data_IF_276343967660
#
_entry.id   IF_276343967660
#
_cell.length_a   1.000
_cell.length_b   1.000
_cell.length_c   1.000
_cell.angle_alpha   90.00
_cell.angle_beta   90.00
_cell.angle_gamma   90.00
#
_symmetry.space_group_name_H-M   'P 1'
#
loop_
_entity.id
_entity.type
_entity.pdbx_description
1 polymer ?
#
# COMPACT_ATOMS: atom_id res chain seq x y z
N UNK A 1 17.38 -2.41 14.96
CA UNK A 1 17.30 -2.70 13.56
C UNK A 1 16.23 -1.72 12.99
N UNK A 2 16.89 -1.27 11.51
CA UNK A 2 16.19 -0.54 10.56
C UNK A 2 15.41 -1.16 9.46
N UNK A 3 14.50 -1.62 9.63
CA UNK A 3 13.59 -2.47 8.67
C UNK A 3 13.33 -1.92 7.73
N UNK A 4 13.69 -1.98 6.14
CA UNK A 4 12.45 -1.27 4.91
C UNK A 4 11.47 -2.15 4.90
N UNK A 5 10.48 -1.14 4.62
CA UNK A 5 9.12 -1.17 4.12
C UNK A 5 8.87 -0.88 3.13
N UNK A 6 8.19 -1.21 2.20
CA UNK A 6 7.48 -0.58 1.12
C UNK A 6 5.62 -1.07 0.54
N UNK A 7 4.98 -0.23 0.21
CA UNK A 7 3.71 -0.22 -0.06
C UNK A 7 3.49 -0.04 -1.27
N UNK A 8 2.60 -1.11 -2.13
CA UNK A 8 2.30 -0.46 -3.37
C UNK A 8 1.06 -0.96 -3.92
N UNK A 9 0.01 -0.42 -4.61
CA UNK A 9 -1.37 -0.95 -5.17
C UNK A 9 -0.72 -1.08 -6.49
N UNK A 10 -0.47 -2.52 -7.21
CA UNK A 10 -0.31 -3.31 -8.35
C UNK A 10 -1.39 -3.31 -9.64
N UNK A 11 -2.44 -2.71 -9.26
CA UNK A 11 -3.73 -2.10 -10.17
C UNK A 11 -4.27 -3.68 -10.76
N UNK A 12 -4.18 -4.81 -10.19
CA UNK A 12 -4.47 -5.83 -10.55
C UNK A 12 -5.70 -6.27 -11.29
N UNK A 13 -6.24 -5.26 -9.86
CA UNK A 13 -8.07 -5.69 -10.23
C UNK A 13 -8.32 -5.14 -11.81
N UNK A 14 -7.92 -4.09 -12.42
CA UNK A 14 -8.19 -3.33 -13.65
C UNK A 14 -7.96 -4.25 -14.98
N UNK A 15 -6.87 -5.50 -14.71
CA UNK A 15 -6.13 -6.38 -15.35
C UNK A 15 -6.91 -7.77 -15.54
N UNK A 16 -8.09 -7.87 -14.58
CA UNK A 16 -8.73 -8.81 -14.08
C UNK A 16 -8.31 -10.20 -15.80
N UNK A 17 -7.13 -10.87 -15.07
CA UNK A 17 -7.20 -12.52 -15.80
C UNK A 17 -5.91 -12.15 -16.44
N UNK A 18 -4.91 -11.33 -16.07
CA UNK A 18 -4.10 -11.05 -16.93
C UNK A 18 -2.60 -11.38 -15.45
N UNK A 19 -1.79 -11.69 -15.77
CA UNK A 19 -0.72 -12.04 -15.25
C UNK A 19 -0.02 -10.75 -14.33
N UNK A 20 0.39 -10.91 -13.44
CA UNK A 20 1.35 -10.20 -12.86
C UNK A 20 2.69 -9.45 -13.37
N UNK A 21 2.78 -8.58 -14.05
CA UNK A 21 3.92 -8.27 -15.10
C UNK A 21 5.33 -8.10 -14.67
N UNK A 22 5.69 -9.20 -15.46
CA UNK A 22 7.49 -9.38 -15.31
C UNK A 22 8.64 -8.15 -14.10
N UNK A 23 8.38 -7.28 -15.32
CA UNK A 23 8.96 -5.84 -14.08
C UNK A 23 8.18 -5.42 -12.94
N UNK A 24 6.94 -6.03 -12.90
CA UNK A 24 6.47 -5.67 -11.06
C UNK A 24 7.16 -6.60 -10.14
N UNK A 25 7.25 -7.91 -10.30
CA UNK A 25 8.01 -9.26 -9.80
C UNK A 25 9.76 -8.47 -9.86
N UNK A 26 10.14 -8.12 -10.68
CA UNK A 26 12.17 -7.73 -10.39
C UNK A 26 11.69 -6.58 -9.91
N UNK A 27 10.60 -5.26 -10.42
CA UNK A 27 11.01 -4.38 -9.33
C UNK A 27 10.34 -4.38 -7.45
N UNK A 28 9.99 -5.42 -7.36
CA UNK A 28 9.65 -6.15 -5.70
C UNK A 28 11.20 -6.91 -5.59
N UNK A 29 11.61 -7.69 -6.46
CA UNK A 29 13.10 -8.02 -6.14
C UNK A 29 14.28 -7.43 -5.71
N UNK A 30 14.34 -5.94 -6.75
CA UNK A 30 14.86 -5.24 -6.59
C UNK A 30 14.86 -4.26 -5.57
N UNK A 31 14.19 -3.74 -5.27
CA UNK A 31 13.56 -3.27 -3.95
C UNK A 31 14.28 -3.53 -2.42
N UNK A 32 14.34 -4.77 -2.62
CA UNK A 32 14.60 -5.51 -1.54
C UNK A 32 14.26 -5.69 -0.29
N UNK A 33 13.20 -4.76 -0.05
CA UNK A 33 12.59 -4.56 1.21
C UNK A 33 12.44 -5.57 1.76
N UNK A 34 12.32 -5.78 3.46
CA UNK A 34 12.55 -6.63 4.26
C UNK A 34 10.96 -6.56 4.62
N UNK A 35 9.87 -6.16 4.03
CA UNK A 35 8.52 -5.99 4.44
C UNK A 35 7.97 -5.55 3.33
N UNK A 36 7.19 -6.47 2.51
CA UNK A 36 6.31 -6.08 1.46
C UNK A 36 4.81 -6.04 1.37
N UNK A 37 3.73 -4.84 1.32
CA UNK A 37 2.71 -4.79 1.43
C UNK A 37 1.82 -4.60 -0.16
N UNK A 38 1.07 -5.26 -0.84
CA UNK A 38 0.43 -5.16 -1.93
C UNK A 38 -1.20 -5.05 -1.39
N UNK A 39 -1.43 -4.01 -2.47
CA UNK A 39 -2.67 -4.07 -2.36
C UNK A 39 -3.53 -4.15 -3.50
N UNK A 40 -4.56 -4.47 -3.93
CA UNK A 40 -5.36 -4.53 -5.18
C UNK A 40 -4.86 -5.69 -6.36
N UNK A 41 -4.49 -6.92 -5.40
CA UNK A 41 -3.66 -7.93 -5.57
C UNK A 41 -4.99 -9.03 -6.05
N UNK A 42 -4.88 -9.77 -7.37
CA UNK A 42 -5.64 -10.68 -7.89
C UNK A 42 -5.16 -12.05 -8.01
N UNK A 43 -5.89 -13.07 -6.94
CA UNK A 43 -5.35 -14.22 -7.41
C UNK A 43 -6.30 -15.21 -8.20
N UNK A 44 -5.14 -15.32 -9.67
CA UNK A 44 -5.78 -15.53 -10.74
C UNK A 44 -5.01 -16.84 -10.78
N UNK A 45 -5.40 -18.05 -11.68
CA UNK A 45 -4.32 -19.08 -12.45
C UNK A 45 -2.96 -19.24 -12.46
N UNK A 46 -2.26 -18.12 -12.62
CA UNK A 46 -0.84 -17.74 -12.94
C UNK A 46 -0.37 -17.38 -11.62
N UNK A 47 -0.80 -16.63 -10.78
CA UNK A 47 -0.33 -16.09 -9.36
C UNK A 47 0.82 -16.94 -8.91
N UNK A 48 0.70 -18.39 -9.29
CA UNK A 48 1.75 -19.10 -8.73
C UNK A 48 2.92 -18.85 -9.24
N UNK A 49 3.09 -18.19 -10.32
CA UNK A 49 4.36 -18.15 -10.61
C UNK A 49 5.12 -16.58 -9.83
N UNK A 50 4.29 -15.70 -9.78
CA UNK A 50 4.54 -14.72 -9.04
C UNK A 50 5.12 -15.05 -7.29
N UNK A 51 4.10 -16.02 -6.79
CA UNK A 51 4.49 -16.23 -5.37
C UNK A 51 5.78 -17.04 -5.65
N UNK A 52 6.07 -18.19 -6.24
CA UNK A 52 7.47 -18.86 -6.12
C UNK A 52 8.84 -18.07 -6.84
N UNK A 53 8.67 -16.75 -7.58
CA UNK A 53 9.61 -16.34 -7.90
C UNK A 53 9.98 -15.34 -6.46
N UNK A 54 8.53 -14.78 -5.96
CA UNK A 54 8.77 -14.08 -4.62
C UNK A 54 8.98 -15.46 -3.33
N UNK A 55 9.41 -16.46 -3.14
CA UNK A 55 9.90 -17.42 -2.31
C UNK A 55 11.12 -17.38 -2.56
N UNK A 56 12.11 -17.56 -3.97
CA UNK A 56 13.00 -17.87 -4.53
C UNK A 56 13.55 -16.77 -3.76
N UNK A 57 13.06 -15.55 -4.28
CA UNK A 57 13.77 -14.06 -3.51
C UNK A 57 13.86 -14.06 -1.87
N UNK A 58 13.42 -15.24 -1.49
CA UNK A 58 13.79 -15.12 0.21
C UNK A 58 12.22 -14.72 0.95
N UNK A 59 11.35 -14.94 0.57
CA UNK A 59 9.88 -13.97 0.96
C UNK A 59 9.56 -15.25 1.85
N UNK A 60 8.33 -15.10 2.58
CA UNK A 60 7.40 -15.61 2.84
C UNK A 60 6.28 -14.64 2.83
N UNK A 61 5.28 -15.25 3.01
CA UNK A 61 3.80 -14.34 2.70
C UNK A 61 2.29 -14.85 2.88
N UNK A 62 1.67 -13.61 3.52
CA UNK A 62 -0.04 -14.54 3.86
C UNK A 62 -0.64 -13.36 2.75
N UNK A 63 -1.75 -13.65 2.00
CA UNK A 63 -2.49 -13.42 1.35
C UNK A 63 -4.22 -13.46 2.06
N UNK A 64 -5.22 -11.88 1.33
CA UNK A 64 -6.22 -12.94 1.50
C UNK A 64 -7.22 -13.31 1.15
N UNK A 65 -8.20 -14.42 1.41
CA UNK A 65 -8.89 -15.46 0.75
C UNK A 65 -9.73 -14.47 0.53
N UNK A 66 -10.45 -13.84 -0.71
CA UNK A 66 -11.05 -13.18 -0.92
C UNK A 66 -11.74 -14.15 -2.52
N UNK A 67 -13.16 -13.87 -2.92
CA UNK A 67 -13.65 -14.51 -4.33
C UNK A 67 -13.00 -13.91 -5.40
N UNK A 68 -11.57 -13.56 -5.13
CA UNK A 68 -10.97 -13.03 -6.82
C UNK A 68 -10.66 -11.62 -7.05
N UNK A 69 -11.27 -10.16 -6.19
CA UNK A 69 -10.91 -9.40 -6.51
C UNK A 69 -10.53 -7.96 -5.77
N UNK A 70 -8.96 -7.38 -5.60
CA UNK A 70 -8.97 -6.52 -4.47
C UNK A 70 -8.47 -7.27 -3.27
N UNK A 71 -7.33 -8.04 -3.33
CA UNK A 71 -6.82 -8.81 -2.20
C UNK A 71 -5.44 -7.96 -1.72
N UNK A 72 -5.35 -8.01 -0.71
CA UNK A 72 -3.99 -7.71 0.13
C UNK A 72 -3.17 -8.71 0.28
N UNK A 73 -1.86 -8.54 -0.27
CA UNK A 73 -0.67 -9.60 -0.01
C UNK A 73 -0.10 -8.81 1.26
N UNK A 74 0.51 -9.30 2.27
CA UNK A 74 1.99 -9.41 3.22
C UNK A 74 2.89 -10.42 3.13
N UNK A 75 4.18 -9.54 2.16
CA UNK A 75 5.33 -10.67 2.44
C UNK A 75 6.37 -10.27 3.51
N UNK A 76 7.54 -10.77 3.86
CA UNK A 76 8.33 -10.87 4.75
C UNK A 76 9.25 -11.31 4.35
N UNK A 77 10.97 -10.64 4.55
CA UNK A 77 12.24 -11.40 4.24
C UNK A 77 12.34 -12.53 5.30
N UNK A 78 12.19 -13.87 5.45
CA UNK A 78 12.46 -15.05 6.41
C UNK A 78 13.46 -15.05 6.97
N UNK A 79 14.72 -14.46 6.56
CA UNK A 79 15.77 -14.32 7.48
C UNK A 79 15.85 -13.27 7.99
N UNK A 80 14.73 -12.37 8.36
CA UNK A 80 14.71 -11.52 9.23
C UNK A 80 13.68 -11.27 9.97
N UNK A 81 12.72 -11.74 9.43
CA UNK A 81 10.82 -11.96 10.18
C UNK A 81 10.58 -13.60 10.57
N UNK A 82 10.15 -13.95 11.79
CA UNK A 82 9.37 -15.24 11.84
C UNK A 82 8.09 -15.09 11.89
N UNK A 83 7.27 -15.76 11.07
CA UNK A 83 5.55 -15.65 11.29
C UNK A 83 5.10 -16.42 12.32
N UNK A 84 4.08 -15.51 13.08
CA UNK A 84 3.40 -15.77 14.31
C UNK A 84 1.96 -16.20 14.13
N UNK A 85 1.53 -15.75 13.76
CA UNK A 85 -0.01 -15.43 13.66
C UNK A 85 -0.55 -14.56 12.12
N UNK A 86 -1.71 -14.73 11.84
CA UNK A 86 -2.94 -14.07 10.73
C UNK A 86 -4.02 -13.49 11.57
N UNK A 87 -4.28 -12.70 10.65
CA UNK A 87 -5.96 -12.38 11.46
C UNK A 87 -6.60 -11.98 10.03
N UNK A 88 -7.45 -12.71 9.11
CA UNK A 88 -7.79 -12.84 7.85
C UNK A 88 -9.47 -12.15 8.60
N UNK A 89 -9.78 -12.36 9.77
CA UNK A 89 -10.86 -12.54 9.98
C UNK A 89 -12.44 -11.38 9.42
N UNK A 90 -11.03 -10.21 9.20
CA UNK A 90 -12.28 -9.17 8.71
C UNK A 90 -13.07 -9.36 7.33
N UNK A 91 -11.94 -10.27 6.53
CA UNK A 91 -12.11 -10.55 5.15
C UNK A 91 -12.75 -11.78 4.95
N UNK A 92 -13.05 -12.67 5.48
CA UNK A 92 -14.28 -13.47 5.67
C UNK A 92 -15.85 -12.82 5.23
N UNK A 93 -15.74 -11.60 6.17
CA UNK A 93 -16.74 -10.61 6.06
C UNK A 93 -17.43 -9.92 5.14
N UNK A 94 -16.51 -9.91 4.04
CA UNK A 94 -16.70 -8.95 2.95
C UNK A 94 -17.90 -8.55 2.33
N UNK A 95 -18.89 -9.38 2.11
CA UNK A 95 -19.64 -9.24 1.19
C UNK A 95 -20.76 -7.74 1.37
N UNK A 96 -20.47 -6.75 1.57
CA UNK A 96 -21.11 -5.49 1.96
C UNK A 96 -20.47 -4.67 3.59
N UNK A 97 -19.34 -3.98 3.12
CA UNK A 97 -18.99 -3.07 3.51
C UNK A 97 -17.64 -3.09 4.63
N UNK A 98 -16.94 -3.79 4.36
CA UNK A 98 -15.34 -4.03 4.49
C UNK A 98 -14.51 -3.54 3.93
N UNK A 99 -13.35 -3.19 4.51
CA UNK A 99 -12.16 -2.59 3.66
C UNK A 99 -11.52 -3.90 3.45
N UNK A 100 -10.68 -3.75 2.72
CA UNK A 100 -9.79 -5.36 2.52
C UNK A 100 -8.54 -4.52 3.32
N UNK A 101 -8.28 -5.84 3.67
CA UNK A 101 -7.85 -6.09 5.37
C UNK A 101 -6.66 -7.14 5.27
N UNK A 102 -5.76 -7.31 5.32
CA UNK A 102 -5.00 -8.69 6.20
C UNK A 102 -4.16 -8.05 7.35
N UNK A 103 -4.00 -8.76 8.66
CA UNK A 103 -3.02 -8.57 9.51
C UNK A 103 -1.77 -9.94 9.97
N UNK A 104 -0.64 -9.23 9.68
CA UNK A 104 0.13 -10.87 9.79
C UNK A 104 0.75 -10.19 11.63
N UNK A 105 0.54 -11.32 12.55
CA UNK A 105 2.34 -10.61 13.40
C UNK A 105 3.39 -11.64 13.18
N UNK A 106 4.58 -10.58 13.35
CA UNK A 106 5.75 -10.70 12.60
C UNK A 106 6.62 -10.68 14.26
N UNK A 107 7.47 -11.35 14.12
CA UNK A 107 8.70 -11.47 15.32
C UNK A 107 10.53 -11.42 14.53
N UNK A 108 10.80 -10.48 14.91
CA UNK A 108 11.86 -10.14 14.42
C UNK A 108 13.38 -11.17 15.18
N UNK A 109 14.38 -11.08 14.65
CA UNK A 109 15.56 -12.16 15.33
C UNK A 109 15.96 -11.72 16.77
N UNK A 110 15.39 -10.75 17.31
CA UNK A 110 15.36 -10.33 18.79
C UNK A 110 14.43 -10.62 19.45
N UNK A 111 13.33 -11.48 18.95
CA UNK A 111 12.07 -11.59 19.83
C UNK A 111 10.93 -10.54 20.02
N UNK A 112 11.48 -9.68 19.23
CA UNK A 112 10.75 -8.40 19.18
C UNK A 112 9.26 -8.34 18.32
N UNK A 113 7.80 -8.66 18.87
CA UNK A 113 6.94 -8.48 17.84
C UNK A 113 6.21 -7.39 17.30
N UNK A 114 5.98 -7.57 16.04
CA UNK A 114 5.59 -6.41 14.87
C UNK A 114 4.38 -7.06 14.22
N UNK A 115 3.30 -5.96 14.92
CA UNK A 115 2.38 -6.07 13.85
C UNK A 115 2.05 -5.87 12.90
N UNK A 116 1.63 -6.09 11.24
CA UNK A 116 1.62 -5.36 9.97
C UNK A 116 0.61 -5.84 9.79
N UNK A 117 -0.29 -4.42 9.30
CA UNK A 117 -1.49 -4.17 8.67
C UNK A 117 -1.35 -3.93 7.14
N UNK A 118 -1.74 -4.78 6.12
CA UNK A 118 -2.75 -4.18 5.08
C UNK A 118 -3.77 -4.12 4.67
N UNK A 119 -4.10 -2.94 4.07
CA UNK A 119 -5.56 -2.00 3.95
C UNK A 119 -5.69 -1.47 2.72
N UNK A 120 -6.57 -1.68 2.36
CA UNK A 120 -7.50 -0.53 1.46
C UNK A 120 -8.63 -0.28 1.60
N UNK A 121 -8.69 0.86 1.72
CA UNK A 121 -10.22 1.75 2.04
C UNK A 121 -11.06 1.72 0.17
N UNK A 122 -12.25 1.38 0.23
CA UNK A 122 -12.67 1.44 -0.79
C UNK A 122 -13.12 2.96 -1.21
N UNK A 123 -13.71 2.74 -3.00
CA UNK A 123 -13.91 3.90 -3.36
C UNK A 123 -15.38 4.30 -3.20
N UNK A 124 -15.96 4.19 -2.12
CA UNK A 124 -17.61 4.74 -1.75
C UNK A 124 -17.90 5.50 -1.29
N UNK A 125 -18.93 6.32 -0.46
CA UNK A 125 -19.34 7.09 -0.32
C UNK A 125 -18.28 7.45 1.37
N UNK A 126 -17.98 9.15 1.73
CA UNK A 126 -17.35 9.61 2.96
C UNK A 126 -17.97 8.78 3.99
N UNK A 127 -19.37 8.64 4.29
CA UNK A 127 -19.30 7.98 5.64
C UNK A 127 -19.08 6.37 6.00
N UNK A 128 -18.85 5.70 4.89
CA UNK A 128 -18.46 3.90 4.53
C UNK A 128 -16.79 4.24 4.89
N UNK A 129 -16.53 5.05 3.94
CA UNK A 129 -14.83 5.05 3.99
C UNK A 129 -14.73 5.13 5.67
N UNK A 130 -15.46 6.89 5.94
CA UNK A 130 -14.66 6.69 7.62
C UNK A 130 -15.27 5.94 8.53
N UNK A 131 -16.25 4.64 8.46
CA UNK A 131 -16.45 3.97 8.92
C UNK A 131 -15.11 2.19 8.80
N UNK A 132 -15.09 2.15 7.22
CA UNK A 132 -14.05 1.39 6.89
C UNK A 132 -12.85 1.75 7.80
N UNK A 133 -12.24 2.59 7.90
CA UNK A 133 -11.10 3.06 8.52
C UNK A 133 -10.85 2.97 9.90
N UNK A 134 -12.30 3.12 10.46
CA UNK A 134 -12.40 2.91 11.94
C UNK A 134 -12.23 1.36 12.35
N UNK A 135 -12.90 0.78 11.24
CA UNK A 135 -12.64 -0.95 11.57
C UNK A 135 -11.34 -1.14 12.06
N UNK A 136 -10.63 -0.45 10.88
CA UNK A 136 -8.89 -1.17 10.80
C UNK A 136 -8.16 -0.35 11.84
N UNK A 137 -8.39 0.93 12.50
CA UNK A 137 -8.55 1.41 13.70
C UNK A 137 -8.25 0.41 14.96
N UNK A 138 -9.65 0.09 14.87
CA UNK A 138 -10.06 -0.48 15.96
C UNK A 138 -9.31 -1.89 16.49
N UNK A 139 -9.56 -2.68 14.85
CA UNK A 139 -8.10 -3.73 14.66
C UNK A 139 -7.08 -3.88 15.49
N UNK A 140 -6.20 -2.58 14.91
CA UNK A 140 -5.06 -2.05 15.05
C UNK A 140 -5.20 -2.17 16.56
N UNK A 141 -5.63 -1.54 17.23
CA UNK A 141 -6.36 -1.07 18.92
C UNK A 141 -5.96 -2.70 19.63
N UNK A 142 -6.43 -3.64 19.42
CA UNK A 142 -6.76 -5.02 20.00
C UNK A 142 -5.43 -5.23 20.17
N UNK A 143 -4.22 -5.10 19.25
CA UNK A 143 -2.94 -5.33 19.06
C UNK A 143 -1.98 -4.31 20.66
N UNK A 144 -1.40 -5.17 21.33
CA UNK A 144 -0.14 -4.49 21.96
C UNK A 144 1.05 -4.35 21.54
N UNK A 145 1.37 -5.18 20.36
CA UNK A 145 2.79 -4.74 20.17
C UNK A 145 2.82 -3.16 19.31
N UNK A 146 3.89 -2.96 18.48
CA UNK A 146 3.93 -1.89 18.13
C UNK A 146 3.27 -2.25 16.32
N UNK A 147 2.76 -1.13 15.94
CA UNK A 147 1.46 -1.73 14.78
C UNK A 147 2.63 -1.05 13.39
N UNK A 148 2.38 -1.65 12.05
CA UNK A 148 2.55 -1.33 10.94
C UNK A 148 1.31 -1.17 10.14
N UNK A 149 0.89 -0.05 10.19
CA UNK A 149 -0.13 0.09 8.75
C UNK A 149 0.79 0.83 7.40
N UNK A 150 0.05 -0.44 5.96
CA UNK A 150 0.28 -0.02 4.69
C UNK A 150 -0.64 -0.19 4.15
N UNK A 151 -1.11 1.11 3.68
CA UNK A 151 -2.41 1.37 3.17
C UNK A 151 -2.68 2.17 1.80
N UNK A 152 -3.76 1.92 1.26
CA UNK A 152 -4.25 2.75 0.12
C UNK A 152 -5.55 3.23 0.52
N UNK A 153 -5.79 4.80 0.85
CA UNK A 153 -6.45 5.46 1.74
C UNK A 153 -7.93 5.37 0.76
N UNK A 154 -7.38 5.80 -0.85
CA UNK A 154 -8.08 6.64 -1.42
C UNK A 154 -8.36 7.73 -1.60
N UNK A 155 -7.42 8.45 -0.75
CA UNK A 155 -8.07 9.90 -0.87
C UNK A 155 -7.11 10.86 -1.55
N UNK A 156 -7.47 12.26 -1.18
CA UNK A 156 -7.09 13.27 -2.15
C UNK A 156 -6.39 13.95 -0.44
N UNK A 157 -5.21 14.59 -1.14
CA UNK A 157 -4.17 15.46 -0.11
C UNK A 157 -4.72 16.43 0.46
N UNK A 158 -5.71 17.17 0.02
CA UNK A 158 -6.27 18.34 0.40
C UNK A 158 -7.30 18.41 0.70
N UNK A 159 -8.45 18.90 1.46
CA UNK A 159 -9.98 19.27 1.42
C UNK A 159 -10.29 20.13 0.22
N UNK A 160 -11.28 19.89 -0.72
CA UNK A 160 -12.13 20.69 -1.90
C UNK A 160 -13.53 20.81 -1.55
N UNK A 161 -13.82 20.24 -0.99
CA UNK A 161 -15.25 20.34 -0.31
C UNK A 161 -15.56 19.98 0.93
N UNK A 162 -16.94 20.25 1.77
CA UNK A 162 -16.96 19.97 3.19
C UNK A 162 -17.02 18.54 3.64
N UNK A 163 -17.61 17.56 2.29
CA UNK A 163 -17.56 16.47 2.39
C UNK A 163 -16.44 15.62 1.38
N UNK A 164 -15.52 15.72 1.00
CA UNK A 164 -14.09 15.51 0.93
C UNK A 164 -13.55 14.21 1.56
N UNK A 165 -13.23 13.12 1.25
CA UNK A 165 -12.02 12.28 1.77
C UNK A 165 -10.83 12.67 1.71
N UNK A 166 -10.12 13.48 2.42
CA UNK A 166 -8.77 14.09 2.32
C UNK A 166 -8.01 13.46 3.56
N UNK A 167 -6.54 13.85 4.15
CA UNK A 167 -5.75 13.75 4.66
C UNK A 167 -6.13 13.90 6.50
N UNK A 168 -7.04 15.24 6.53
CA UNK A 168 -6.79 15.90 7.70
C UNK A 168 -8.30 14.75 8.21
N UNK A 169 -9.03 14.30 7.38
CA UNK A 169 -10.07 13.31 8.02
C UNK A 169 -9.77 12.18 7.98
N UNK A 170 -8.59 11.69 7.44
CA UNK A 170 -8.01 10.53 7.67
C UNK A 170 -7.47 9.93 9.18
N UNK A 171 -6.36 11.49 9.34
CA UNK A 171 -5.36 12.15 10.52
C UNK A 171 -6.72 11.86 11.41
N UNK A 172 -7.73 12.21 11.36
CA UNK A 172 -8.65 12.63 12.59
C UNK A 172 -9.28 11.00 13.03
N UNK A 173 -9.53 10.39 12.43
CA UNK A 173 -9.60 8.70 12.47
C UNK A 173 -8.70 7.83 13.02
N UNK A 174 -7.69 8.08 12.33
CA UNK A 174 -6.02 7.62 12.96
C UNK A 174 -5.88 7.69 14.68
N UNK A 175 -6.08 8.81 14.91
CA UNK A 175 -5.60 9.61 15.69
C UNK A 175 -6.08 9.51 17.07
N UNK A 176 -7.59 8.62 17.30
CA UNK A 176 -8.96 8.21 17.62
C UNK A 176 -7.93 7.04 18.94
N UNK A 177 -7.18 6.33 17.66
CA UNK A 177 -5.98 4.80 17.89
C UNK A 177 -4.86 5.33 18.69
N UNK A 178 -4.76 6.46 18.63
CA UNK A 178 -2.74 6.81 18.49
C UNK A 178 -2.13 6.20 17.21
N UNK A 179 -2.49 6.54 15.83
CA UNK A 179 -1.51 6.23 15.08
C UNK A 179 -1.43 7.09 14.67
N UNK A 180 -0.06 7.19 14.00
CA UNK A 180 0.29 8.35 13.15
C UNK A 180 0.80 8.10 11.98
N UNK A 181 0.13 8.86 11.04
CA UNK A 181 0.02 8.71 9.45
C UNK A 181 1.32 9.61 8.99
N UNK A 182 2.37 8.71 7.84
CA UNK A 182 3.53 9.31 6.99
C UNK A 182 3.34 9.19 5.82
N UNK A 183 3.48 10.38 4.65
CA UNK A 183 3.01 10.21 3.64
C UNK A 183 3.83 11.21 2.85
N UNK A 184 4.42 10.57 1.54
CA UNK A 184 5.53 11.43 0.96
C UNK A 184 4.92 12.17 0.44
N UNK A 185 5.57 13.35 0.11
CA UNK A 185 5.38 14.45 -0.81
C UNK A 185 5.01 14.42 -2.25
N UNK A 186 4.05 15.20 -3.08
CA UNK A 186 3.71 14.97 -4.49
C UNK A 186 2.68 13.48 -4.29
N UNK A 187 2.25 13.04 -5.37
CA UNK A 187 1.01 12.29 -5.75
C UNK A 187 1.42 11.07 -5.71
N UNK A 188 0.74 10.33 -5.01
CA UNK A 188 0.89 9.14 -4.99
C UNK A 188 0.68 8.28 -6.77
N UNK A 189 -0.62 8.56 -6.97
CA UNK A 189 -1.70 7.62 -8.67
C UNK A 189 -0.96 8.17 -9.51
N UNK A 190 -1.29 8.12 -10.77
CA UNK A 190 -0.76 8.90 -12.25
C UNK A 190 -2.49 9.05 -12.52
N UNK A 191 -2.68 10.35 -12.62
CA UNK A 191 -3.79 10.82 -12.97
C UNK A 191 -4.00 11.75 -14.22
N UNK A 192 -4.87 10.60 -14.66
CA UNK A 192 -4.76 11.81 -16.41
C UNK A 192 -6.00 12.88 -16.36
N UNK A 193 -6.30 13.51 -15.45
CA UNK A 193 -7.07 14.44 -15.67
C UNK A 193 -6.35 16.27 -15.34
N UNK A 194 -5.05 16.34 -15.22
CA UNK A 194 -3.92 17.39 -14.99
C UNK A 194 -4.96 18.29 -16.10
N UNK A 195 -5.74 18.22 -17.37
CA UNK A 195 -5.90 19.15 -18.08
C UNK A 195 -7.23 19.74 -17.73
N UNK A 196 -7.68 19.82 -16.61
CA UNK A 196 -8.82 20.60 -16.48
C UNK A 196 -8.60 21.98 -15.29
N UNK A 197 -7.70 22.38 -15.21
CA UNK A 197 -7.14 23.33 -13.86
C UNK A 197 -7.64 22.53 -12.46
N UNK A 198 -7.84 21.31 -12.22
CA UNK A 198 -8.44 21.06 -10.88
C UNK A 198 -7.35 20.16 -11.14
N UNK A 199 -5.88 20.26 -10.93
CA UNK A 199 -5.27 19.16 -10.22
C UNK A 199 -5.49 18.34 -8.69
N UNK A 200 -6.31 17.17 -8.60
CA UNK A 200 -6.32 16.75 -7.53
C UNK A 200 -5.45 16.19 -7.09
N UNK A 201 -4.70 16.75 -6.41
CA UNK A 201 -3.65 15.90 -5.47
C UNK A 201 -4.21 14.85 -4.55
N UNK A 202 -3.77 13.88 -5.04
CA UNK A 202 -4.04 12.25 -4.69
C UNK A 202 -2.61 11.75 -3.78
N UNK A 203 -2.85 11.47 -2.16
CA UNK A 203 -1.83 11.02 -1.43
C UNK A 203 -2.63 10.24 -1.12
N UNK A 204 -2.82 8.59 -1.68
CA UNK A 204 -3.90 7.63 -0.92
C UNK A 204 -2.88 6.39 -0.50
N UNK A 205 -1.45 6.39 -0.49
CA UNK A 205 -0.84 5.68 -0.36
C UNK A 205 0.31 5.79 1.14
N UNK A 206 -0.12 4.79 2.45
CA UNK A 206 0.75 5.73 3.86
C UNK A 206 1.19 4.49 4.29
N UNK A 207 2.30 5.18 5.07
CA UNK A 207 2.71 4.08 6.31
C UNK A 207 2.13 4.65 7.55
N UNK A 208 1.34 3.98 8.35
CA UNK A 208 0.91 4.47 9.18
C UNK A 208 1.62 3.98 10.64
N UNK A 209 1.98 4.17 11.30
CA UNK A 209 2.41 3.88 12.90
C UNK A 209 1.68 3.80 14.38
N UNK A 210 2.24 3.10 15.06
CA UNK A 210 2.00 3.04 16.19
C UNK A 210 3.10 2.32 17.42
N UNK A 211 3.96 3.60 18.00
CA UNK A 211 4.70 2.49 18.50
C UNK A 211 6.25 2.95 17.94
N UNK A 212 6.18 3.08 17.10
CA UNK A 212 7.43 2.58 15.71
C UNK A 212 7.68 4.32 15.32
N UNK A 213 8.96 4.27 15.16
CA UNK A 213 9.15 5.40 14.24
C UNK A 213 10.13 4.84 12.79
N UNK A 214 9.36 6.05 11.73
CA UNK A 214 10.04 5.99 10.51
C UNK A 214 10.64 7.21 10.03
N UNK A 215 11.27 6.74 9.33
CA UNK A 215 12.12 7.40 8.25
C UNK A 215 11.39 7.41 7.04
N UNK A 216 10.73 8.19 6.86
CA UNK A 216 9.53 8.13 5.17
C UNK A 216 10.76 8.53 3.99
N UNK A 217 10.81 8.07 3.27
CA UNK A 217 11.32 8.12 1.70
C UNK A 217 10.26 8.28 0.47
N UNK A 218 10.46 9.48 -0.12
CA UNK A 218 9.60 9.79 -1.23
C UNK A 218 9.02 8.93 -2.17
N UNK A 219 7.73 9.37 -2.76
CA UNK A 219 7.19 8.03 -3.67
C UNK A 219 7.73 7.67 -4.90
N UNK A 220 8.46 6.77 -5.02
CA UNK A 220 9.13 5.70 -5.86
C UNK A 220 8.38 5.73 -7.35
N UNK A 221 8.79 6.39 -7.87
CA UNK A 221 8.26 6.19 -9.65
C UNK A 221 9.43 5.32 -10.60
N UNK A 222 10.51 5.31 -9.91
CA UNK A 222 11.13 5.17 -11.28
C UNK A 222 11.10 3.52 -12.05
N UNK A 223 10.61 2.71 -10.97
CA UNK A 223 9.84 1.62 -11.84
C UNK A 223 10.04 1.19 -13.11
N UNK A 224 9.27 2.57 -13.44
CA UNK A 224 8.61 2.73 -14.70
C UNK A 224 9.50 2.91 -16.14
N UNK A 225 11.05 3.73 -15.89
CA UNK A 225 12.22 4.15 -16.56
C UNK A 225 12.89 2.37 -16.63
N UNK A 226 12.72 2.07 -16.11
CA UNK A 226 13.39 0.32 -15.48
C UNK A 226 13.26 -0.37 -16.81
N UNK A 227 11.79 -0.58 -17.17
CA UNK A 227 11.21 -1.33 -18.32
C UNK A 227 11.04 -1.29 -19.76
N UNK A 228 11.27 0.43 -20.01
CA UNK A 228 10.63 1.21 -20.78
C UNK A 228 9.23 1.25 -21.66
N UNK A 229 8.43 1.09 -20.34
CA UNK A 229 6.95 1.15 -20.65
C UNK A 229 6.94 2.57 -20.72
N UNK A 230 6.07 3.46 -22.03
CA UNK A 230 6.04 4.90 -22.16
C UNK A 230 4.85 4.91 -21.01
N UNK A 231 5.61 4.97 -19.67
CA UNK A 231 4.49 4.98 -18.85
C UNK A 231 4.10 6.65 -18.65
N UNK A 232 3.49 7.41 -18.28
CA UNK A 232 3.22 8.85 -18.31
C UNK A 232 3.92 9.56 -17.20
N UNK A 233 4.35 8.40 -16.15
CA UNK A 233 5.22 9.23 -14.78
C UNK A 233 6.57 9.68 -15.17
N UNK A 234 7.01 10.08 -16.24
CA UNK A 234 8.21 10.57 -16.64
C UNK A 234 8.95 11.58 -15.35
N UNK A 235 9.83 12.30 -15.76
CA UNK A 235 10.36 13.68 -15.04
C UNK A 235 9.12 14.70 -14.78
N UNK A 236 8.98 14.36 -16.17
CA UNK A 236 7.99 15.72 -16.63
C UNK A 236 6.10 15.63 -16.61
N UNK A 237 5.62 14.80 -15.05
CA UNK A 237 4.30 14.43 -14.75
C UNK A 237 3.41 15.84 -14.55
N UNK A 238 4.22 16.97 -14.76
CA UNK A 238 4.08 18.25 -14.67
C UNK A 238 4.09 19.15 -15.86
N UNK A 239 4.90 18.89 -16.62
CA UNK A 239 4.97 19.04 -18.01
C UNK A 239 4.12 18.12 -19.14
N UNK A 240 2.93 16.97 -18.84
CA UNK A 240 2.48 16.85 -20.02
C UNK A 240 1.73 17.54 -20.82
N UNK A 241 2.41 17.28 -21.93
CA UNK A 241 2.42 17.50 -23.88
C UNK A 241 0.90 17.97 -23.50
N UNK A 242 0.47 19.49 -23.30
CA UNK A 242 -0.85 19.83 -23.49
C UNK A 242 -1.29 19.84 -25.17
N UNK A 243 -0.21 19.61 -26.01
CA UNK A 243 -0.74 19.19 -27.60
C UNK A 243 -1.21 17.60 -27.87
N UNK A 244 -0.98 16.75 -26.53
CA UNK A 244 -1.73 15.65 -27.30
C UNK A 244 -2.43 14.75 -26.54
N UNK A 245 -3.72 15.87 -26.37
CA UNK A 245 -5.01 15.64 -25.07
C UNK A 245 -5.67 14.30 -25.37
N UNK A 246 -4.67 13.43 -25.82
CA UNK A 246 -4.79 11.76 -25.52
C UNK A 246 -5.13 11.51 -24.03
N UNK A 247 -5.74 10.61 -23.48
CA UNK A 247 -6.01 9.92 -22.38
C UNK A 247 -5.14 8.51 -22.40
N UNK A 248 -4.29 8.75 -21.61
CA UNK A 248 -2.65 7.60 -21.81
C UNK A 248 -3.47 7.26 -20.34
N UNK A 249 -4.45 6.23 -20.73
CA UNK A 249 -4.54 5.36 -19.52
C UNK A 249 -3.54 4.50 -19.18
N UNK A 250 -3.23 3.88 -17.99
CA UNK A 250 -2.27 2.92 -17.85
C UNK A 250 -3.14 1.66 -18.34
N UNK A 251 -1.75 0.74 -18.68
CA UNK A 251 -2.25 -0.49 -19.63
C UNK A 251 -3.31 -1.45 -18.46
N UNK A 252 -4.42 -2.01 -18.48
CA UNK A 252 -4.81 -2.88 -17.79
C UNK A 252 -4.44 -3.87 -17.21
N UNK A 253 -4.28 -3.61 -15.34
CA UNK A 253 -3.38 -4.90 -14.92
C UNK A 253 -1.74 -4.56 -14.62
N UNK A 254 -1.45 -3.34 -15.20
CA UNK A 254 -0.04 -2.24 -14.68
C UNK A 254 -0.42 -1.25 -13.60
N UNK A 255 0.55 -1.14 -12.65
CA UNK A 255 -0.04 -0.39 -11.35
C UNK A 255 0.22 1.29 -12.18
N UNK A 256 -0.91 1.60 -11.34
CA UNK A 256 -1.14 3.18 -11.27
C UNK A 256 -0.79 3.63 -10.18
N UNK A 257 0.13 3.35 -8.92
CA UNK A 257 0.03 3.87 -7.96
C UNK A 257 1.61 4.00 -8.33
N UNK A 258 2.42 4.84 -7.25
CA UNK A 258 3.84 4.90 -6.96
C UNK A 258 3.88 4.07 -5.54
N UNK A 259 5.41 3.74 -5.32
CA UNK A 259 5.98 3.03 -4.16
C UNK A 259 5.94 3.50 -2.79
N UNK A 260 5.46 3.40 -2.05
CA UNK A 260 5.11 3.96 -0.78
C UNK A 260 6.47 3.44 -0.14
N UNK A 261 7.55 4.16 0.23
CA UNK A 261 8.66 3.30 1.12
C UNK A 261 9.65 3.78 2.33
N UNK A 262 9.70 3.46 3.13
CA UNK A 262 10.30 4.27 4.96
C UNK A 262 10.87 2.85 5.22
N UNK A 263 11.91 3.29 6.04
CA UNK A 263 12.92 2.79 7.48
C UNK A 263 12.36 2.57 8.60
N UNK A 264 12.21 1.52 9.53
CA UNK A 264 11.15 1.49 10.54
C UNK A 264 12.36 1.27 11.38
N UNK A 265 12.32 2.07 12.53
CA UNK A 265 13.21 1.76 13.64
C UNK A 265 12.16 1.40 15.16
N UNK A 266 12.61 0.64 16.05
CA UNK A 266 12.12 0.73 17.35
C UNK A 266 12.49 1.77 18.48
N UNK A 267 12.44 2.51 19.59
CA UNK A 267 13.33 3.34 20.48
C UNK A 267 14.47 2.49 20.61
N UNK A 268 14.54 1.80 21.09
CA UNK A 268 16.08 0.76 21.60
C UNK A 268 17.22 1.23 20.62
N UNK A 269 16.55 1.40 18.94
CA UNK A 269 17.63 2.07 18.33
C UNK A 269 18.54 3.23 18.71
N UNK A 270 17.47 4.05 18.75
CA UNK A 270 17.59 5.69 19.29
C UNK A 270 18.53 6.39 19.67
N UNK A 271 18.21 5.16 20.59
CA UNK A 271 19.41 5.37 22.19
C UNK A 271 20.74 5.29 22.28
N UNK A 272 20.92 4.36 21.16
CA UNK A 272 22.90 3.77 21.22
C UNK A 272 23.21 4.85 20.07
#
# INVERSE_FOLDING_TARGET
MKSKVIGWNINQRSGMGKGIPKFVIDELIDQNADIIVLTELFQHSTIGYFWAEMERAGYQYAVTQNDGTNEVGILWKKDVYTFRAVDDSVVTTMKNNHPNFLLVDLEDQNGQLLTVVGFRIRMVDYSQRAEELEIVVNKGNEKKNPVLMVADCNNLRRETTETSWNLQVVDRILSKGGFERHTPGGQSIFEEKADRGYAYEFAEDHLITRDIAVELGDYDREFVRRDRIAYPWGKDFQTYDKEHSRRVSVEPGFPDHAIVKGYLSTEKDQKK
#
